data_IF_157567868632
#
_entry.id   IF_157567868632
#
_cell.length_a   1.000
_cell.length_b   1.000
_cell.length_c   1.000
_cell.angle_alpha   90.00
_cell.angle_beta   90.00
_cell.angle_gamma   90.00
#
_symmetry.space_group_name_H-M   'P 1'
#
loop_
_entity.id
_entity.type
_entity.pdbx_description
1 polymer ?
#
# COMPACT_ATOMS: atom_id res chain seq x y z
N UNK A 1 20.24 -6.19 7.93
CA UNK A 1 19.83 -6.00 8.75
C UNK A 1 19.06 -3.97 8.88
N UNK A 2 19.84 -3.26 8.41
CA UNK A 2 19.63 -1.67 8.13
C UNK A 2 18.34 -1.20 7.23
N UNK A 3 18.30 -2.35 6.15
CA UNK A 3 17.38 -2.09 5.51
C UNK A 3 15.97 -2.46 6.16
N UNK A 4 15.72 -3.58 6.61
CA UNK A 4 14.69 -4.01 7.49
C UNK A 4 14.35 -2.85 8.53
N UNK A 5 15.50 -2.06 8.91
CA UNK A 5 15.28 -1.38 9.81
C UNK A 5 14.57 0.04 9.46
N UNK A 6 14.93 0.73 8.32
CA UNK A 6 14.45 1.55 7.49
C UNK A 6 13.14 1.36 7.00
N UNK A 7 12.39 0.46 7.04
CA UNK A 7 11.50 -0.10 6.50
C UNK A 7 10.57 0.35 7.51
N UNK A 8 10.92 -0.33 8.76
CA UNK A 8 10.64 -0.24 10.42
C UNK A 8 10.08 1.75 10.61
N UNK A 9 11.11 2.07 10.73
CA UNK A 9 11.34 3.61 10.71
C UNK A 9 10.27 4.62 10.18
N UNK A 10 10.37 4.47 8.62
CA UNK A 10 9.76 5.05 7.66
C UNK A 10 8.16 4.60 8.18
N UNK A 11 7.77 3.14 8.23
CA UNK A 11 6.62 2.98 8.75
C UNK A 11 6.14 4.24 10.21
N UNK A 12 7.29 4.20 10.86
CA UNK A 12 6.85 4.72 11.98
C UNK A 12 6.81 6.30 11.97
N UNK A 13 7.61 7.04 11.02
CA UNK A 13 7.28 8.18 10.61
C UNK A 13 6.19 8.37 9.94
N UNK A 14 5.70 7.87 9.24
CA UNK A 14 4.37 8.17 8.62
C UNK A 14 3.04 7.81 9.84
N UNK A 15 3.16 6.57 10.73
CA UNK A 15 2.56 6.58 11.51
C UNK A 15 2.46 8.13 12.47
N UNK A 16 3.48 8.69 12.55
CA UNK A 16 3.73 9.50 13.79
C UNK A 16 3.30 10.98 13.03
N UNK A 17 3.04 11.20 11.94
CA UNK A 17 2.89 12.41 11.19
C UNK A 17 4.60 13.22 10.90
N UNK A 18 5.73 12.52 11.18
CA UNK A 18 7.01 13.30 11.62
C UNK A 18 8.06 13.54 10.32
N UNK A 19 7.06 14.78 9.68
CA UNK A 19 7.30 14.45 7.91
C UNK A 19 9.08 14.30 7.73
N UNK A 20 10.10 15.51 8.98
CA UNK A 20 11.15 15.65 9.34
C UNK A 20 12.16 14.69 8.89
N UNK A 21 11.93 13.50 10.03
CA UNK A 21 12.87 12.30 9.94
C UNK A 21 12.25 11.29 8.62
N UNK A 22 11.74 11.39 7.64
CA UNK A 22 11.05 10.92 6.85
C UNK A 22 12.07 10.85 5.67
N UNK A 23 12.89 12.03 5.39
CA UNK A 23 13.69 12.17 4.14
C UNK A 23 14.72 11.23 4.13
N UNK A 24 15.69 11.31 5.30
CA UNK A 24 16.78 10.19 5.53
C UNK A 24 16.48 9.08 5.05
N UNK A 25 15.38 8.57 5.52
CA UNK A 25 14.99 6.81 5.45
C UNK A 25 14.78 6.75 4.05
N UNK A 26 13.98 7.41 3.35
CA UNK A 26 13.00 7.43 2.10
C UNK A 26 14.13 6.96 1.17
N UNK A 27 15.51 7.95 1.46
CA UNK A 27 16.38 7.54 0.31
C UNK A 27 17.54 6.27 0.28
N UNK A 28 17.24 5.29 1.87
CA UNK A 28 17.86 4.23 2.08
C UNK A 28 16.68 3.25 1.50
N UNK A 29 15.45 3.66 1.25
CA UNK A 29 14.35 2.42 0.86
C UNK A 29 14.52 3.01 -0.67
N UNK A 30 14.87 3.43 -1.52
CA UNK A 30 14.72 3.87 -3.04
C UNK A 30 15.64 2.45 -3.91
N UNK A 31 16.19 1.90 -3.28
CA UNK A 31 16.79 0.45 -4.07
C UNK A 31 16.72 -0.46 -3.00
N UNK A 32 16.15 -1.35 -3.50
CA UNK A 32 16.53 -2.76 -2.70
C UNK A 32 17.60 -3.85 -2.66
N UNK A 33 18.34 -3.76 -1.60
CA UNK A 33 19.97 -4.24 -1.66
C UNK A 33 19.58 -5.57 -2.41
N UNK A 34 20.96 -5.85 -2.97
CA UNK A 34 21.08 -6.96 -4.20
C UNK A 34 20.83 -8.49 -3.64
N UNK A 35 21.43 -8.52 -2.41
CA UNK A 35 20.97 -9.48 -1.74
C UNK A 35 19.87 -10.34 -1.05
N UNK A 36 18.87 -9.48 -1.23
CA UNK A 36 17.32 -8.97 -0.76
C UNK A 36 16.85 -8.93 -2.05
N UNK A 37 17.13 -8.80 -3.28
CA UNK A 37 16.46 -8.73 -4.49
C UNK A 37 16.58 -10.04 -4.93
N UNK A 38 18.31 -10.68 -4.71
CA UNK A 38 18.51 -12.21 -5.40
C UNK A 38 17.96 -13.04 -4.57
N UNK A 39 17.69 -12.72 -3.14
CA UNK A 39 17.03 -13.94 -2.48
C UNK A 39 15.47 -14.64 -2.41
N UNK A 40 15.57 -16.19 -2.39
CA UNK A 40 14.04 -17.19 -2.60
C UNK A 40 12.93 -16.40 -1.99
N UNK A 41 13.17 -15.84 -0.75
CA UNK A 41 12.01 -14.77 -0.17
C UNK A 41 11.52 -14.19 -0.79
N UNK A 42 10.41 -14.05 -1.06
CA UNK A 42 9.38 -12.75 -1.85
C UNK A 42 9.30 -11.83 -0.98
N UNK A 43 9.43 -11.83 0.21
CA UNK A 43 8.68 -10.88 1.29
C UNK A 43 9.20 -9.32 1.10
N UNK A 44 11.19 -9.37 0.96
CA UNK A 44 11.22 -8.08 0.55
C UNK A 44 11.31 -7.31 -0.37
N UNK A 45 10.83 -8.27 -1.65
CA UNK A 45 10.37 -7.86 -2.66
C UNK A 45 8.47 -7.10 -2.60
N UNK A 46 7.79 -7.83 -1.77
CA UNK A 46 6.59 -7.39 -1.55
C UNK A 46 6.75 -6.23 -1.04
N UNK A 47 7.08 -5.52 0.09
CA UNK A 47 7.66 -4.67 0.91
C UNK A 47 7.88 -3.65 0.19
N UNK A 48 8.82 -3.59 -0.46
CA UNK A 48 9.51 -2.92 -1.50
C UNK A 48 8.24 -1.96 -2.63
N UNK A 49 7.62 -2.97 -3.12
CA UNK A 49 6.52 -2.33 -3.75
C UNK A 49 5.60 -1.80 -3.17
N UNK A 50 5.00 -2.50 -2.30
CA UNK A 50 4.21 -1.93 -1.18
C UNK A 50 4.88 -0.52 -0.31
N UNK A 51 5.90 -0.19 0.07
CA UNK A 51 6.46 0.99 0.04
C UNK A 51 5.98 1.83 -1.18
N UNK A 52 6.60 1.86 -2.35
CA UNK A 52 7.05 2.77 -3.46
C UNK A 52 5.49 2.47 -3.80
N UNK A 53 4.22 2.08 -3.68
CA UNK A 53 3.16 2.57 -4.38
C UNK A 53 2.44 3.58 -3.04
N UNK A 54 2.62 3.42 -2.31
CA UNK A 54 1.92 4.05 -0.73
C UNK A 54 3.06 5.81 -0.92
N UNK A 55 4.34 5.69 -1.27
CA UNK A 55 4.82 6.91 -1.36
C UNK A 55 4.19 7.53 -3.14
N UNK A 56 3.93 6.90 -3.86
CA UNK A 56 2.96 7.07 -4.90
C UNK A 56 1.84 7.78 -4.12
N UNK A 57 1.06 7.06 -3.40
CA UNK A 57 -0.30 7.57 -2.71
C UNK A 57 0.19 9.21 -2.10
N UNK A 58 1.07 9.37 -1.01
CA UNK A 58 1.14 10.73 -0.72
C UNK A 58 1.67 11.15 -1.91
N UNK A 59 2.11 10.77 -3.16
CA UNK A 59 2.22 11.79 -4.19
C UNK A 59 1.17 12.25 -4.82
N UNK A 60 0.25 11.46 -4.78
CA UNK A 60 -1.64 11.42 -5.50
C UNK A 60 -1.89 12.61 -4.60
N UNK A 61 -1.76 12.66 -3.45
CA UNK A 61 -2.48 14.13 -3.05
C UNK A 61 -2.02 15.40 -3.30
N UNK A 62 -0.78 15.39 -3.68
CA UNK A 62 -0.07 16.91 -4.29
C UNK A 62 -0.64 17.08 -5.66
N UNK A 63 -1.30 15.59 -6.66
CA UNK A 63 -2.00 16.05 -7.87
C UNK A 63 -2.96 17.45 -7.90
N UNK A 64 -2.75 18.04 -8.96
CA UNK A 64 -3.90 19.20 -9.18
C UNK A 64 -5.35 19.06 -10.27
N UNK A 65 -4.85 18.32 -10.82
CA UNK A 65 -5.85 17.99 -12.20
C UNK A 65 -6.37 16.83 -12.32
N UNK A 66 -7.73 16.48 -12.60
CA UNK A 66 -7.74 14.97 -12.78
C UNK A 66 -7.44 13.70 -13.60
N UNK A 67 -6.76 14.35 -14.45
CA UNK A 67 -6.14 13.31 -15.54
C UNK A 67 -4.28 12.92 -14.97
N UNK A 68 -3.59 13.94 -14.46
CA UNK A 68 -2.62 13.81 -13.49
C UNK A 68 -2.73 12.65 -12.20
N UNK A 69 -4.27 13.13 -11.53
CA UNK A 69 -4.95 12.30 -10.30
C UNK A 69 -4.95 10.73 -11.35
N UNK A 70 -5.39 10.63 -12.38
CA UNK A 70 -6.19 9.08 -12.87
C UNK A 70 -4.46 8.85 -13.09
N UNK A 71 -4.04 9.68 -13.90
CA UNK A 71 -2.77 8.28 -14.72
C UNK A 71 -1.68 7.94 -13.50
N UNK A 72 -1.66 8.79 -12.40
CA UNK A 72 -0.92 8.58 -10.97
C UNK A 72 -1.86 7.22 -10.31
N UNK A 73 -2.60 7.47 -10.18
CA UNK A 73 -3.78 5.94 -9.55
C UNK A 73 -3.50 4.91 -10.24
N UNK A 74 -3.42 5.17 -11.37
CA UNK A 74 -3.11 3.55 -12.37
C UNK A 74 -1.93 3.05 -12.33
N UNK A 75 -1.02 4.61 -11.81
CA UNK A 75 0.64 3.65 -11.85
C UNK A 75 0.85 3.14 -10.50
N UNK A 76 0.20 3.85 -9.33
CA UNK A 76 -0.30 3.15 -7.77
C UNK A 76 -0.84 2.03 -7.98
N UNK A 77 -1.94 1.59 -8.52
CA UNK A 77 -2.43 0.51 -8.41
C UNK A 77 -1.81 -0.37 -8.95
N UNK A 78 -0.93 -0.40 -10.40
CA UNK A 78 -0.07 -1.21 -11.28
C UNK A 78 1.00 -1.99 -10.09
N UNK A 79 1.76 -0.90 -9.04
CA UNK A 79 2.79 -1.32 -8.51
C UNK A 79 2.26 -2.17 -7.01
N UNK A 80 0.83 -1.75 -6.62
CA UNK A 80 -0.08 -2.40 -5.65
C UNK A 80 0.01 -3.38 -5.90
N UNK A 81 -0.49 -3.73 -6.94
CA UNK A 81 -1.15 -5.05 -7.61
C UNK A 81 0.44 -6.11 -7.69
N UNK A 82 1.83 -5.58 -7.84
CA UNK A 82 2.92 -6.59 -8.15
C UNK A 82 2.99 -6.77 -6.34
N UNK A 83 2.58 -6.08 -5.05
CA UNK A 83 3.28 -5.82 -3.99
C UNK A 83 1.92 -7.04 -3.63
N UNK A 84 0.55 -7.13 -3.88
CA UNK A 84 -0.46 -8.02 -3.81
C UNK A 84 -0.18 -9.51 -3.97
N UNK A 85 0.61 -9.35 -5.14
CA UNK A 85 0.99 -11.03 -5.46
C UNK A 85 1.80 -11.46 -5.01
N UNK A 86 3.27 -10.35 -4.54
CA UNK A 86 4.13 -10.81 -4.39
C UNK A 86 4.21 -11.53 -2.49
N UNK A 87 2.90 -10.40 -2.15
CA UNK A 87 2.93 -10.62 -0.85
C UNK A 87 1.94 -12.66 -0.52
N UNK A 88 0.88 -12.28 -1.59
CA UNK A 88 0.42 -13.77 -1.74
C UNK A 88 1.95 -14.97 -2.09
N UNK A 89 2.52 -14.74 -2.49
CA UNK A 89 3.59 -15.74 -2.53
C UNK A 89 4.55 -16.11 -1.63
N UNK A 90 4.59 -15.10 -0.98
CA UNK A 90 5.63 -14.82 0.79
C UNK A 90 4.61 -15.32 1.89
N UNK A 91 3.39 -15.12 1.99
CA UNK A 91 2.42 -16.12 2.95
C UNK A 91 2.35 -17.73 2.50
N UNK A 92 2.72 -17.97 1.09
CA UNK A 92 2.53 -19.14 0.83
C UNK A 92 3.92 -20.01 0.91
N UNK A 93 5.05 -19.16 0.55
CA UNK A 93 6.06 -19.41 0.76
C UNK A 93 6.54 -19.88 2.56
N UNK A 94 6.00 -19.33 3.36
CA UNK A 94 5.85 -19.19 5.06
C UNK A 94 4.89 -20.19 5.18
N UNK A 95 4.05 -21.04 4.30
CA UNK A 95 3.46 -22.08 4.61
C UNK A 95 4.71 -23.51 4.81
N UNK A 96 5.51 -23.24 3.98
CA UNK A 96 6.34 -24.52 3.92
C UNK A 96 7.78 -24.56 4.96
N UNK A 97 8.06 -22.77 5.36
CA UNK A 97 9.27 -22.54 6.35
C UNK A 97 8.95 -22.16 7.28
N UNK A 98 9.41 -21.98 8.58
CA UNK A 98 8.97 -21.76 9.50
C UNK A 98 9.74 -19.90 9.84
N UNK A 99 8.56 -19.38 9.56
CA UNK A 99 9.03 -17.67 9.57
C UNK A 99 9.76 -17.25 11.33
N UNK A 100 10.40 -16.24 11.28
CA UNK A 100 10.66 -15.35 12.16
C UNK A 100 9.72 -14.74 12.47
N UNK A 101 8.95 -14.12 13.61
CA UNK A 101 8.39 -13.29 14.17
C UNK A 101 7.92 -12.20 13.37
N UNK A 102 9.65 -11.54 13.06
CA UNK A 102 9.87 -10.27 12.73
C UNK A 102 8.89 -10.22 11.07
N UNK A 103 9.36 -11.65 10.05
CA UNK A 103 8.76 -11.36 9.12
C UNK A 103 7.25 -11.90 9.34
N UNK A 104 6.77 -11.96 10.06
CA UNK A 104 5.27 -11.98 9.80
C UNK A 104 4.91 -10.62 10.38
N UNK A 105 5.01 -9.98 11.15
CA UNK A 105 5.35 -8.66 11.47
C UNK A 105 5.18 -7.68 10.18
N UNK A 106 6.37 -7.99 9.76
CA UNK A 106 6.46 -7.39 8.34
C UNK A 106 5.43 -7.60 7.02
N UNK A 107 4.80 -9.08 6.97
CA UNK A 107 3.66 -9.28 6.22
C UNK A 107 2.13 -8.80 6.54
N UNK A 108 2.08 -8.49 7.67
CA UNK A 108 0.75 -7.62 8.06
C UNK A 108 0.99 -6.16 7.61
N UNK A 109 2.40 -5.83 7.73
CA UNK A 109 2.75 -4.07 7.47
C UNK A 109 2.36 -3.85 5.94
N UNK A 110 2.81 -4.89 5.57
CA UNK A 110 2.64 -4.66 3.99
C UNK A 110 1.67 -4.87 3.46
N UNK A 111 0.62 -5.89 4.35
CA UNK A 111 -0.80 -5.85 3.59
C UNK A 111 -1.39 -4.90 4.56
N UNK A 112 -1.45 -3.98 4.91
CA UNK A 112 -1.51 -2.98 5.92
C UNK A 112 -1.37 -1.86 4.67
N UNK A 113 -0.44 -1.75 4.07
CA UNK A 113 0.00 -0.68 3.03
C UNK A 113 -0.43 -1.17 2.14
N UNK A 114 -0.81 -2.21 1.20
CA UNK A 114 -1.48 -2.86 0.39
C UNK A 114 -2.85 -2.08 0.27
N UNK A 115 -3.37 -2.56 1.60
CA UNK A 115 -5.29 -1.87 1.61
C UNK A 115 -5.52 -0.32 1.88
N UNK A 116 -4.37 0.28 3.10
CA UNK A 116 -4.47 1.55 2.98
C UNK A 116 -4.10 2.38 1.44
N UNK A 117 -3.19 1.95 0.40
CA UNK A 117 -3.24 2.30 -1.14
C UNK A 117 -4.47 2.16 -1.42
N UNK A 118 -5.09 1.10 -1.89
CA UNK A 118 -6.19 1.16 -2.37
C UNK A 118 -7.23 1.51 -2.21
N UNK A 119 -7.59 2.07 -0.58
CA UNK A 119 -8.40 2.96 0.30
C UNK A 119 -8.21 4.21 -0.35
N UNK A 120 -7.31 4.64 -0.55
CA UNK A 120 -6.60 6.43 -0.50
C UNK A 120 -7.15 6.27 -2.12
N UNK A 121 -6.44 5.94 -3.04
CA UNK A 121 -7.04 5.89 -4.41
C UNK A 121 -8.24 6.04 -4.95
N UNK A 122 -8.97 4.78 -4.21
CA UNK A 122 -10.61 5.14 -4.45
C UNK A 122 -10.92 6.32 -3.54
N UNK A 123 -10.66 6.83 -2.98
CA UNK A 123 -11.02 7.96 -2.28
C UNK A 123 -10.83 9.34 -3.18
N UNK A 124 -9.24 8.99 -3.89
CA UNK A 124 -8.64 10.51 -4.37
C UNK A 124 -9.58 10.43 -5.64
N UNK A 125 -10.77 9.17 -6.51
CA UNK A 125 -11.05 9.13 -7.84
C UNK A 125 -12.04 10.20 -7.79
N UNK A 126 -12.63 10.88 -8.61
CA UNK A 126 -13.33 11.53 -9.14
C UNK A 126 -14.74 11.29 -9.07
N UNK A 127 -15.32 9.87 -9.06
CA UNK A 127 -16.56 9.35 -8.79
C UNK A 127 -16.70 9.22 -7.35
N UNK A 128 -16.01 9.44 -6.49
CA UNK A 128 -15.74 9.13 -5.20
C UNK A 128 -16.67 10.51 -4.03
N UNK A 129 -15.14 11.93 -5.11
CA UNK A 129 -15.30 13.07 -4.94
C UNK A 129 -16.79 13.66 -5.42
N UNK A 130 -17.83 13.17 -6.17
CA UNK A 130 -18.69 13.83 -7.25
C UNK A 130 -20.02 13.47 -6.36
N UNK A 131 -19.92 12.11 -5.41
CA UNK A 131 -20.91 11.67 -4.75
C UNK A 131 -21.07 12.49 -3.17
N UNK A 132 -19.73 13.04 -3.18
CA UNK A 132 -19.94 13.88 -1.77
C UNK A 132 -20.31 14.75 -1.88
N UNK A 133 -20.98 15.69 -2.62
CA UNK A 133 -21.24 17.15 -3.22
C UNK A 133 -23.03 16.97 -3.74
N UNK A 134 -23.40 15.76 -3.37
CA UNK A 134 -25.02 15.41 -3.32
C UNK A 134 -25.32 15.48 -2.05
N UNK A 135 -25.61 16.76 -1.18
CA UNK A 135 -26.47 16.26 -0.10
C UNK A 135 -28.34 16.13 -0.81
N UNK A 136 -28.76 15.13 -0.86
CA UNK A 136 -29.92 14.69 -1.40
C UNK A 136 -29.93 13.56 -0.50
N UNK A 137 -30.91 13.15 -0.09
CA UNK A 137 -31.19 11.63 0.70
C UNK A 137 -32.02 11.04 -0.13
N UNK A 138 -31.56 9.70 -0.77
CA UNK A 138 -32.36 8.84 -1.30
C UNK A 138 -32.37 7.56 -0.13
N UNK A 139 -33.65 6.91 0.65
CA UNK A 139 -33.55 5.53 1.77
C UNK A 139 -32.98 4.81 0.81
N UNK A 140 -32.50 4.03 1.62
CA UNK A 140 -32.14 2.02 0.33
C UNK A 140 -33.22 1.99 0.35
N UNK A 141 -33.62 0.98 -0.71
CA UNK A 141 -34.12 0.13 -1.50
C UNK A 141 -34.77 -1.14 -0.38
N UNK A 142 -36.14 -1.37 -0.04
CA UNK A 142 -36.31 -2.65 0.98
C UNK A 142 -35.68 -4.13 -0.05
N UNK A 143 -34.95 -4.48 0.94
CA UNK A 143 -34.45 -5.73 0.28
C UNK A 143 -35.86 -6.70 -0.11
N UNK A 144 -35.74 -7.22 -1.23
CA UNK A 144 -36.79 -7.83 -1.66
C UNK A 144 -35.89 -9.36 -1.48
N UNK A 145 -37.04 -10.07 -0.52
CA UNK A 145 -36.76 -11.61 0.08
C UNK A 145 -36.36 -12.39 -0.89
N UNK A 146 -35.45 -12.90 -0.74
CA UNK A 146 -34.97 -14.35 -1.34
C UNK A 146 -35.75 -15.32 -0.57
N UNK A 147 -36.92 -15.81 -1.12
CA UNK A 147 -37.48 -16.48 -0.37
C UNK A 147 -37.91 -17.76 -1.50
N UNK A 148 -37.71 -19.06 -1.22
CA UNK A 148 -37.71 -20.61 -1.74
C UNK A 148 -36.33 -20.41 -2.67
#
# INVERSE_FOLDING_TARGET
MEWWASIVGVAATWLLADSQKSADIVDKLNLLPEELANSEDPLPGALHSAYKSRRGLLSLALCKDEHSVERTSETILKVCDIAGTRLADSLAYYCCRKPTQLMMLMQVLCCDWVLEVRAGVWEASPAVRSAGGRSGTTPPAPHRHLRA
#
